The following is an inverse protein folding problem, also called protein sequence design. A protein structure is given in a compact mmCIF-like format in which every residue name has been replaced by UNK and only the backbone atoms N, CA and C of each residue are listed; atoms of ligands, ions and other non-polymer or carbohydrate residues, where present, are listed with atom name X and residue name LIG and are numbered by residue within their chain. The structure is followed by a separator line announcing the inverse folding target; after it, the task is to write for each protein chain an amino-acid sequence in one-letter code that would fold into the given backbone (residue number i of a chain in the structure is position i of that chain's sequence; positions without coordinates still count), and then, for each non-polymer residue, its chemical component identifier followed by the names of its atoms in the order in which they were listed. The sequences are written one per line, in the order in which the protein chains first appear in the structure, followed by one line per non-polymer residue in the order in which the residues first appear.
data_IF_755415601586
#
_entry.id   IF_755415601586
#
_cell.length_a   1.000
_cell.length_b   1.000
_cell.length_c   1.000
_cell.angle_alpha   90.00
_cell.angle_beta   90.00
_cell.angle_gamma   90.00
#
_symmetry.space_group_name_H-M   'P 1'
#
loop_
_entity.id
_entity.type
_entity.pdbx_description
1 polymer ?
#
# COMPACT_ATOMS: atom_id res chain seq x y z
N UNK A 1 -1.91 -2.26 -10.35
CA UNK A 1 -1.31 -0.40 -10.88
C UNK A 1 0.81 -1.07 -11.11
N UNK A 2 0.96 -0.46 -12.02
CA UNK A 2 2.41 -0.03 -12.08
C UNK A 2 3.09 0.84 -11.91
N UNK A 3 4.55 0.72 -11.17
CA UNK A 3 4.92 1.97 -11.11
C UNK A 3 6.52 1.96 -12.39
N UNK A 4 6.69 2.96 -12.87
CA UNK A 4 7.11 3.23 -13.90
C UNK A 4 8.20 4.44 -13.58
N UNK A 5 9.59 4.83 -14.48
CA UNK A 5 10.43 5.87 -13.89
C UNK A 5 9.58 7.43 -14.49
N UNK A 6 8.31 7.59 -14.72
CA UNK A 6 7.92 8.75 -15.06
C UNK A 6 6.68 8.41 -14.17
N UNK A 7 6.49 8.28 -12.99
CA UNK A 7 5.04 7.88 -12.54
C UNK A 7 3.98 6.88 -12.49
N UNK A 8 2.85 6.50 -12.75
CA UNK A 8 1.95 5.21 -12.65
C UNK A 8 1.45 4.80 -13.48
N UNK A 9 1.28 3.27 -14.11
CA UNK A 9 0.66 3.29 -15.11
C UNK A 9 0.04 1.57 -14.66
N UNK A 10 -0.51 0.84 -16.48
CA UNK A 10 -1.42 -0.03 -15.95
C UNK A 10 -2.75 0.39 -15.51
N UNK A 11 -3.33 -0.99 -16.17
CA UNK A 11 -5.25 -0.79 -16.36
C UNK A 11 -5.49 -0.14 -15.16
N UNK A 12 -5.44 -0.03 -13.74
CA UNK A 12 -6.18 1.21 -13.02
C UNK A 12 -6.02 2.23 -13.12
N UNK A 13 -4.86 2.30 -13.67
CA UNK A 13 -4.20 3.64 -13.43
C UNK A 13 -4.72 4.68 -15.31
N UNK A 14 -4.67 3.74 -15.83
CA UNK A 14 -5.47 4.40 -17.50
C UNK A 14 -7.11 4.57 -16.86
N UNK A 15 -7.78 3.57 -16.11
CA UNK A 15 -9.12 3.94 -16.18
C UNK A 15 -9.14 4.83 -15.39
N UNK A 16 -8.66 5.34 -14.24
CA UNK A 16 -9.30 6.57 -13.36
C UNK A 16 -8.14 7.79 -14.10
N UNK A 17 -7.52 7.76 -15.12
CA UNK A 17 -6.90 8.96 -15.48
C UNK A 17 -8.12 9.61 -16.44
N UNK A 18 -9.16 8.42 -16.65
CA UNK A 18 -10.01 9.44 -17.73
C UNK A 18 -11.09 10.13 -16.78
N UNK A 19 -10.96 10.44 -15.82
CA UNK A 19 -11.61 11.08 -14.85
C UNK A 19 -10.60 12.15 -14.05
N UNK A 20 -9.62 12.04 -13.93
CA UNK A 20 -9.05 13.05 -12.84
C UNK A 20 -8.67 13.80 -14.16
N UNK A 21 -8.62 15.60 -12.92
CA UNK A 21 -8.28 16.73 -13.77
C UNK A 21 -7.22 17.16 -12.91
N UNK A 22 -6.19 18.00 -13.78
CA UNK A 22 -4.97 18.60 -13.62
C UNK A 22 -5.20 19.47 -11.68
N UNK A 23 -4.35 18.75 -11.20
CA UNK A 23 -4.59 19.45 -9.76
C UNK A 23 -5.59 18.53 -8.54
N UNK A 24 -6.11 17.42 -9.06
CA UNK A 24 -7.21 16.24 -8.30
C UNK A 24 -6.33 15.36 -7.90
N UNK A 25 -6.33 15.32 -6.53
CA UNK A 25 -6.14 13.77 -5.86
C UNK A 25 -6.47 12.66 -6.21
N UNK A 26 -5.56 11.45 -6.21
CA UNK A 26 -6.10 10.27 -6.44
C UNK A 26 -6.02 9.14 -5.07
N UNK A 27 -6.90 8.98 -4.91
CA UNK A 27 -6.89 7.94 -3.46
C UNK A 27 -6.10 6.19 -3.89
N UNK A 28 -5.35 5.62 -3.29
CA UNK A 28 -5.02 4.47 -4.07
C UNK A 28 -5.54 3.32 -2.75
N UNK A 29 -6.27 2.78 -2.78
CA UNK A 29 -6.21 1.45 -1.89
C UNK A 29 -5.52 0.12 -2.36
N UNK A 30 -4.09 0.12 -1.81
CA UNK A 30 -3.18 -0.87 -1.72
C UNK A 30 -3.58 -2.63 -1.40
N UNK A 31 -4.44 -2.32 -0.59
CA UNK A 31 -5.16 -3.56 -0.30
C UNK A 31 -6.81 -3.47 -0.19
N UNK A 32 -7.43 -3.69 -1.47
CA UNK A 32 -8.93 -3.38 -1.56
C UNK A 32 -9.37 -4.89 -1.73
N UNK A 33 -8.89 -5.90 -1.06
CA UNK A 33 -9.48 -7.36 -1.20
C UNK A 33 -9.11 -7.57 0.55
N UNK A 34 -8.42 -6.81 1.44
CA UNK A 34 -8.61 -7.12 2.81
C UNK A 34 -8.39 -5.54 3.75
N UNK A 35 -9.17 -6.21 4.61
CA UNK A 35 -8.93 -4.84 5.67
C UNK A 35 -7.52 -4.58 7.01
N UNK A 36 -6.89 -4.16 6.56
CA UNK A 36 -5.48 -3.90 7.31
C UNK A 36 -5.81 -4.09 8.99
N UNK A 37 -6.75 -3.26 9.40
CA UNK A 37 -7.14 -3.14 11.00
C UNK A 37 -7.32 -4.62 11.09
N UNK A 38 -8.38 -5.21 10.58
CA UNK A 38 -8.38 -6.70 11.05
C UNK A 38 -7.51 -7.67 11.16
N UNK A 39 -6.58 -7.87 10.26
CA UNK A 39 -5.52 -8.33 10.27
C UNK A 39 -4.57 -8.09 11.32
N UNK A 40 -4.21 -6.90 11.31
CA UNK A 40 -3.37 -6.19 12.50
C UNK A 40 -3.82 -6.44 13.85
N UNK A 41 -5.34 -6.42 14.14
CA UNK A 41 -6.33 -6.85 15.57
C UNK A 41 -6.15 -8.19 16.04
N UNK A 42 -6.02 -8.83 14.94
CA UNK A 42 -5.65 -10.13 14.94
C UNK A 42 -4.23 -10.78 15.65
N UNK A 43 -3.36 -10.07 14.76
CA UNK A 43 -1.92 -10.32 14.69
C UNK A 43 -0.99 -9.62 16.22
N UNK A 44 -2.14 -8.82 16.57
CA UNK A 44 -2.04 -8.53 17.63
C UNK A 44 -2.27 -9.22 19.15
N UNK A 45 -2.76 -9.85 19.09
CA UNK A 45 -3.18 -11.03 20.15
C UNK A 45 -2.44 -12.26 19.63
N UNK A 46 -2.45 -12.29 18.37
CA UNK A 46 -2.02 -14.51 18.27
C UNK A 46 -0.16 -13.91 18.24
N UNK A 47 0.11 -13.16 17.59
CA UNK A 47 1.42 -12.82 17.94
C UNK A 47 1.82 -11.22 17.58
N UNK A 48 2.09 -11.06 19.23
CA UNK A 48 2.21 -9.56 19.97
C UNK A 48 4.02 -9.32 19.59
N UNK A 49 4.66 -10.18 19.57
CA UNK A 49 5.95 -9.69 19.16
C UNK A 49 6.64 -9.62 17.78
N UNK A 50 5.08 -10.26 16.63
CA UNK A 50 5.53 -9.75 15.32
C UNK A 50 6.06 -8.48 14.98
N UNK A 51 7.28 -8.29 14.16
CA UNK A 51 7.19 -6.98 13.78
C UNK A 51 6.00 -6.38 12.55
N UNK A 52 6.05 -5.13 12.93
CA UNK A 52 4.85 -4.77 12.13
C UNK A 52 5.50 -4.58 10.80
N UNK A 53 6.72 -4.58 10.48
CA UNK A 53 7.40 -4.55 8.95
C UNK A 53 7.16 -6.02 8.84
N UNK A 54 7.70 -7.31 9.30
CA UNK A 54 7.19 -8.14 8.50
C UNK A 54 6.00 -8.86 8.24
N UNK A 55 4.52 -8.32 8.49
CA UNK A 55 3.77 -8.46 8.61
C UNK A 55 3.13 -7.76 7.47
N UNK A 56 3.72 -6.48 7.53
CA UNK A 56 3.53 -5.78 6.01
C UNK A 56 3.77 -6.09 4.76
N UNK A 57 4.86 -6.93 4.87
CA UNK A 57 5.74 -7.94 3.87
C UNK A 57 5.24 -8.72 3.27
N UNK A 58 3.89 -9.54 3.81
CA UNK A 58 3.64 -10.82 3.94
C UNK A 58 1.90 -9.79 2.57
N UNK A 59 1.21 -8.98 2.69
CA UNK A 59 0.44 -8.15 1.97
C UNK A 59 0.73 -7.29 0.81
N UNK A 60 1.87 -6.87 1.24
CA UNK A 60 2.62 -5.30 0.33
C UNK A 60 3.93 -5.82 -0.21
N UNK A 61 3.99 -5.27 -1.42
CA UNK A 61 5.46 -5.42 -2.00
C UNK A 61 6.85 -4.79 -1.58
N UNK A 62 8.13 -6.00 -1.26
CA UNK A 62 8.97 -5.02 -0.58
C UNK A 62 9.53 -3.79 -0.81
N UNK A 63 9.83 -3.56 -2.00
CA UNK A 63 10.04 -2.14 -2.13
C UNK A 63 9.10 -0.61 -1.78
N UNK A 64 8.44 -0.98 -2.00
CA UNK A 64 7.10 0.38 -1.24
C UNK A 64 7.15 -0.36 0.35
N UNK A 65 7.60 -0.85 0.88
CA UNK A 65 8.11 -1.00 2.63
C UNK A 65 9.07 -0.06 2.72
N UNK A 66 10.25 -0.28 2.00
CA UNK A 66 11.41 0.27 2.34
C UNK A 66 11.12 2.01 1.92
N UNK A 67 10.31 2.38 0.89
CA UNK A 67 9.99 3.43 0.28
C UNK A 67 8.79 4.72 1.60
N UNK A 68 8.15 3.96 2.08
CA UNK A 68 7.26 4.28 3.41
C UNK A 68 7.92 4.04 4.71
N UNK A 69 8.60 3.18 5.28
CA UNK A 69 9.01 3.12 6.04
C UNK A 69 10.74 3.65 6.50
N UNK A 70 10.24 4.74 6.47
CA UNK A 70 11.76 5.64 6.58
C UNK A 70 11.36 5.98 8.13
N UNK A 71 11.22 5.35 9.49
CA UNK A 71 11.33 5.98 11.12
C UNK A 71 12.50 6.02 10.97
N UNK A 72 13.20 7.43 10.99
CA UNK A 72 13.73 8.18 12.21
C UNK A 72 13.03 7.77 13.20
N UNK A 73 13.75 6.70 13.98
CA UNK A 73 13.35 6.46 15.78
C UNK A 73 13.12 7.99 16.27
#
# INVERSE_FOLDING_TARGET
MLFTHRGLSGPAILQISNYWELGETVEIDLLPSQSITDILSELRQSSPKLQLKTVLSRYLPKKLLKFGWNRNC
#
